data_IF_692370539384
#
_entry.id   IF_692370539384
#
_cell.length_a   1.000
_cell.length_b   1.000
_cell.length_c   1.000
_cell.angle_alpha   90.00
_cell.angle_beta   90.00
_cell.angle_gamma   90.00
#
_symmetry.space_group_name_H-M   'P 1'
#
loop_
_entity.id
_entity.type
_entity.pdbx_description
1 polymer ?
#
# COMPACT_ATOMS: atom_id res chain seq x y z
N UNK A 1 -13.68 1.60 -0.86
CA UNK A 1 -14.62 2.52 -1.78
C UNK A 1 -14.39 3.88 -1.88
N UNK A 2 -13.57 4.38 -2.92
CA UNK A 2 -13.52 6.06 -2.90
C UNK A 2 -14.83 6.50 -3.05
N UNK A 3 -14.95 7.45 -2.23
CA UNK A 3 -16.60 8.18 -1.96
C UNK A 3 -18.06 7.18 -1.64
N UNK A 4 -17.49 6.17 -0.81
CA UNK A 4 -18.60 5.64 0.26
C UNK A 4 -18.40 6.87 1.62
N UNK A 5 -19.30 6.98 1.94
CA UNK A 5 -19.29 7.82 3.61
C UNK A 5 -18.99 6.90 4.36
N UNK A 6 -17.89 7.55 5.60
CA UNK A 6 -17.63 6.59 6.62
C UNK A 6 -16.04 7.50 6.59
N UNK A 7 -15.66 6.87 7.87
CA UNK A 7 -13.96 7.21 7.63
C UNK A 7 -13.26 6.08 7.20
N UNK A 8 -12.83 6.78 5.73
CA UNK A 8 -11.82 6.05 5.04
C UNK A 8 -10.63 5.53 5.30
N UNK A 9 -10.05 4.31 4.56
CA UNK A 9 -8.72 3.66 4.73
C UNK A 9 -7.47 4.89 4.54
N UNK A 10 -6.72 5.11 5.70
CA UNK A 10 -5.58 5.82 5.70
C UNK A 10 -4.48 5.30 4.90
N UNK A 11 -3.74 5.92 4.36
CA UNK A 11 -2.59 5.46 3.52
C UNK A 11 -1.30 6.35 4.11
N UNK A 12 -0.37 5.61 4.75
CA UNK A 12 1.07 6.30 5.02
C UNK A 12 2.31 6.15 4.53
N UNK A 13 3.00 6.70 3.45
CA UNK A 13 3.95 6.09 2.97
C UNK A 13 5.38 6.99 3.46
N UNK A 14 5.83 6.65 3.62
CA UNK A 14 7.41 7.12 4.16
C UNK A 14 8.20 5.72 3.41
N UNK A 15 9.36 7.32 2.78
CA UNK A 15 10.53 6.90 1.90
C UNK A 15 11.76 7.40 2.40
N UNK A 16 12.60 6.04 2.82
CA UNK A 16 14.22 6.54 3.62
C UNK A 16 14.88 6.04 2.92
N UNK A 17 16.02 7.17 2.83
CA UNK A 17 17.54 7.07 2.02
C UNK A 17 18.36 6.14 2.42
N UNK A 18 18.85 5.10 1.93
CA UNK A 18 19.43 3.89 1.85
C UNK A 18 20.76 3.92 1.27
N UNK A 19 22.00 3.35 2.11
CA UNK A 19 23.11 3.23 1.65
C UNK A 19 23.26 2.63 0.07
N UNK A 20 24.40 3.52 -0.75
CA UNK A 20 24.14 3.13 -2.35
C UNK A 20 23.21 3.50 -3.16
N UNK A 21 22.44 5.10 -3.01
CA UNK A 21 21.75 5.28 -3.37
C UNK A 21 20.25 4.96 -3.66
N UNK A 22 19.99 3.75 -2.85
CA UNK A 22 18.41 2.93 -2.77
C UNK A 22 17.44 3.84 -1.57
N UNK A 23 16.28 3.71 -1.91
CA UNK A 23 15.31 4.01 -0.93
C UNK A 23 14.69 2.89 -0.55
N UNK A 24 14.30 3.16 0.64
CA UNK A 24 13.18 1.54 1.04
C UNK A 24 11.74 2.75 1.35
N UNK A 25 11.17 2.08 0.65
CA UNK A 25 9.54 2.53 0.88
C UNK A 25 8.78 1.71 1.42
N UNK A 26 8.21 2.35 2.80
CA UNK A 26 7.09 1.80 3.59
C UNK A 26 5.87 2.32 3.55
N UNK A 27 4.77 1.40 3.34
CA UNK A 27 3.55 1.95 3.64
C UNK A 27 2.29 0.95 4.29
N UNK A 28 1.97 2.15 5.12
CA UNK A 28 1.38 2.26 6.85
C UNK A 28 -0.01 2.23 6.10
N UNK A 29 -0.92 0.96 5.69
CA UNK A 29 -2.51 0.87 5.70
C UNK A 29 -3.42 0.35 6.92
N UNK A 30 -4.44 1.72 7.60
CA UNK A 30 -5.03 1.68 8.47
C UNK A 30 -6.00 2.02 8.38
N UNK A 31 -7.43 0.60 8.35
CA UNK A 31 -8.41 0.48 8.57
C UNK A 31 -9.13 0.90 9.48
N UNK A 32 -10.84 1.08 9.48
CA UNK A 32 -11.51 1.69 10.45
C UNK A 32 -12.06 0.56 11.07
N UNK A 33 -11.84 -0.66 10.56
CA UNK A 33 -12.06 -2.26 11.53
C UNK A 33 -11.42 -3.19 10.89
N UNK A 34 -11.51 -4.17 11.67
CA UNK A 34 -10.82 -5.36 11.12
C UNK A 34 -11.50 -6.28 9.77
N UNK A 35 -12.77 -5.83 9.86
CA UNK A 35 -13.80 -7.01 8.94
C UNK A 35 -13.22 -6.48 7.50
N UNK A 36 -13.41 -4.63 7.20
CA UNK A 36 -12.93 -4.26 6.21
C UNK A 36 -11.57 -4.22 6.00
N UNK A 37 -11.03 -4.27 6.88
CA UNK A 37 -9.11 -4.63 6.76
C UNK A 37 -9.14 -6.26 5.56
N UNK A 38 -9.80 -7.32 6.26
CA UNK A 38 -9.82 -8.91 5.85
C UNK A 38 -10.42 -9.02 4.88
N UNK A 39 -12.28 -7.95 4.06
CA UNK A 39 -12.63 -7.91 3.17
C UNK A 39 -11.14 -7.02 1.77
N UNK A 40 -10.52 -6.53 2.27
CA UNK A 40 -9.47 -5.65 1.06
C UNK A 40 -8.50 -6.50 1.08
N UNK A 41 -7.96 -7.31 2.15
CA UNK A 41 -7.01 -7.93 1.82
C UNK A 41 -7.60 -9.48 0.68
N UNK A 42 -8.97 -10.10 1.03
CA UNK A 42 -9.46 -10.71 0.12
C UNK A 42 -9.77 -10.78 -1.10
N UNK A 43 -9.49 -9.02 -1.72
CA UNK A 43 -9.33 -8.74 -2.97
C UNK A 43 -8.15 -9.02 -3.76
N UNK A 44 -6.87 -9.06 -3.50
CA UNK A 44 -5.95 -9.79 -3.72
C UNK A 44 -5.37 -8.49 -3.82
N UNK A 45 -5.39 -7.71 -3.04
CA UNK A 45 -4.22 -6.47 -2.66
C UNK A 45 -3.07 -6.80 -2.65
N UNK A 46 -2.51 -7.74 -1.98
CA UNK A 46 -1.07 -8.05 -1.48
C UNK A 46 0.13 -7.88 -3.02
N UNK A 47 -1.02 -9.41 -3.94
CA UNK A 47 -0.32 -9.65 -5.32
C UNK A 47 -0.76 -8.39 -5.91
N UNK A 48 -1.39 -7.86 -6.06
CA UNK A 48 -1.41 -6.26 -6.83
C UNK A 48 -0.39 -5.46 -6.65
N UNK A 49 0.14 -4.86 -5.20
CA UNK A 49 1.18 -4.08 -4.44
C UNK A 49 2.22 -4.94 -5.10
N UNK A 50 2.68 -6.21 -5.17
CA UNK A 50 4.10 -6.96 -5.63
C UNK A 50 4.19 -7.21 -7.27
N UNK A 51 2.98 -6.74 -7.66
CA UNK A 51 2.87 -6.91 -9.69
C UNK A 51 3.49 -5.23 -9.41
N UNK A 52 2.66 -4.31 -8.62
CA UNK A 52 3.11 -2.90 -9.03
C UNK A 52 4.57 -2.54 -9.00
N UNK A 53 5.68 -2.90 -7.79
CA UNK A 53 6.29 -2.70 -7.39
C UNK A 53 7.44 -3.26 -8.48
N UNK A 54 7.13 -5.04 -9.05
CA UNK A 54 7.57 -5.33 -10.16
C UNK A 54 7.74 -4.44 -11.77
N UNK A 55 7.02 -3.85 -11.64
CA UNK A 55 6.47 -2.67 -12.94
C UNK A 55 7.45 -1.22 -12.47
N UNK A 56 7.29 -0.88 -11.51
CA UNK A 56 8.00 0.04 -10.48
C UNK A 56 9.59 0.50 -11.15
N UNK A 57 9.84 -1.14 -10.94
CA UNK A 57 11.34 -2.05 -11.37
C UNK A 57 12.04 -1.90 -12.54
N UNK A 58 11.04 -2.01 -13.57
CA UNK A 58 10.90 -1.98 -14.95
C UNK A 58 11.46 -0.62 -15.68
N UNK A 59 11.24 0.30 -14.99
CA UNK A 59 11.30 1.84 -15.20
C UNK A 59 12.16 2.45 -14.35
N UNK A 60 12.96 1.85 -13.15
CA UNK A 60 14.08 2.47 -12.48
C UNK A 60 15.67 2.29 -12.71
#
# INVERSE_FOLDING_TARGET
MIGAGGEGTVNELVLTPRPGGRTRIEVRISYPSKELRDIVLGTGMVDGMEASYARLEGVL
#
